data_IF_393689364434
#
_entry.id   IF_393689364434
#
_cell.length_a   1.000
_cell.length_b   1.000
_cell.length_c   1.000
_cell.angle_alpha   90.00
_cell.angle_beta   90.00
_cell.angle_gamma   90.00
#
_symmetry.space_group_name_H-M   'P 1'
#
loop_
_entity.id
_entity.type
_entity.pdbx_description
1 polymer ?
#
# COMPACT_ATOMS: atom_id res chain seq x y z
N UNK A 1 -10.29 20.72 -20.12
CA UNK A 1 -10.25 20.07 -19.49
C UNK A 1 -8.50 19.81 -19.46
N UNK A 2 -7.53 19.87 -18.89
CA UNK A 2 -6.22 19.57 -19.50
C UNK A 2 -5.07 19.00 -18.30
N UNK A 3 -6.54 17.58 -17.91
CA UNK A 3 -5.85 16.80 -16.58
C UNK A 3 -5.57 15.41 -17.35
N UNK A 4 -5.06 14.89 -16.58
CA UNK A 4 -4.08 13.44 -17.53
C UNK A 4 -5.18 12.19 -17.14
N UNK A 5 -5.68 11.23 -17.68
CA UNK A 5 -6.58 10.44 -17.55
C UNK A 5 -5.98 9.19 -17.50
N UNK A 6 -4.37 9.00 -17.67
CA UNK A 6 -3.72 7.70 -17.39
C UNK A 6 -2.17 8.36 -17.13
N UNK A 7 -1.52 7.95 -15.92
CA UNK A 7 -0.09 7.92 -16.25
C UNK A 7 0.96 7.02 -15.89
N UNK A 8 1.62 6.34 -16.39
CA UNK A 8 2.45 5.21 -16.20
C UNK A 8 4.03 5.96 -16.09
N UNK A 9 5.22 5.17 -15.08
CA UNK A 9 6.20 5.81 -14.84
C UNK A 9 7.18 4.81 -14.32
N UNK A 10 8.44 5.02 -14.32
CA UNK A 10 9.38 4.06 -13.58
C UNK A 10 10.02 4.65 -12.52
N UNK A 11 10.57 4.46 -11.46
CA UNK A 11 10.87 4.28 -10.44
C UNK A 11 12.35 4.08 -10.61
N UNK A 12 13.33 4.65 -9.53
CA UNK A 12 14.51 4.12 -8.80
C UNK A 12 14.65 4.80 -7.38
N UNK A 13 14.25 3.36 -6.71
CA UNK A 13 14.93 3.93 -5.26
C UNK A 13 16.24 4.03 -4.72
N UNK A 14 15.98 4.80 -3.77
CA UNK A 14 17.48 5.00 -2.81
C UNK A 14 18.01 4.06 -2.26
N UNK A 15 17.42 3.05 -2.05
CA UNK A 15 18.10 1.85 -1.70
C UNK A 15 18.25 0.77 -2.73
N UNK A 16 18.22 1.01 -3.94
CA UNK A 16 18.63 0.13 -5.10
C UNK A 16 17.84 -0.44 -5.50
N UNK A 17 16.47 -0.24 -5.49
CA UNK A 17 15.24 -1.52 -5.93
C UNK A 17 14.83 -0.43 -7.11
N UNK A 18 13.64 -0.85 -7.99
CA UNK A 18 13.13 -0.44 -9.11
C UNK A 18 11.95 -0.71 -8.93
N UNK A 19 10.99 0.49 -9.59
CA UNK A 19 9.61 0.23 -9.63
C UNK A 19 8.67 0.44 -11.09
N UNK A 20 7.54 0.32 -11.16
CA UNK A 20 7.10 0.91 -12.24
C UNK A 20 5.11 1.04 -12.14
N UNK A 21 4.65 2.01 -12.07
CA UNK A 21 3.71 2.78 -11.69
C UNK A 21 2.68 2.94 -12.68
N UNK A 22 1.48 2.55 -12.22
CA UNK A 22 0.36 3.05 -13.42
C UNK A 22 -1.23 3.64 -12.67
N UNK A 23 -1.48 4.71 -13.46
CA UNK A 23 -2.74 4.63 -12.84
C UNK A 23 -3.95 5.13 -14.06
N UNK A 24 -5.00 5.04 -13.33
CA UNK A 24 -5.72 5.35 -14.57
C UNK A 24 -7.24 5.60 -13.98
N UNK A 25 -7.67 6.41 -14.66
CA UNK A 25 -8.94 6.99 -14.50
C UNK A 25 -10.19 6.68 -14.87
N UNK A 26 -9.68 5.44 -16.09
CA UNK A 26 -10.56 5.47 -17.70
C UNK A 26 -10.69 3.83 -17.96
N UNK A 27 -9.84 3.11 -16.93
CA UNK A 27 -9.75 1.74 -16.84
C UNK A 27 -10.69 0.94 -16.43
N UNK A 28 -11.61 0.90 -17.48
CA UNK A 28 -12.98 -0.24 -17.80
C UNK A 28 -13.13 -1.47 -16.48
N UNK A 29 -14.02 -1.75 -15.61
CA UNK A 29 -13.97 -2.79 -15.04
C UNK A 29 -12.66 -2.12 -13.63
N UNK A 30 -12.17 -1.46 -13.48
CA UNK A 30 -11.07 -0.97 -12.32
C UNK A 30 -11.64 -0.10 -11.38
N UNK A 31 -13.08 -0.01 -10.81
CA UNK A 31 -14.06 1.10 -10.07
C UNK A 31 -12.84 1.62 -8.95
N UNK A 32 -12.02 0.39 -8.40
CA UNK A 32 -11.29 0.68 -7.23
C UNK A 32 -10.49 -0.30 -6.92
N UNK A 33 -9.23 -0.35 -8.05
CA UNK A 33 -8.37 -1.10 -8.29
C UNK A 33 -6.99 -0.60 -7.85
N UNK A 34 -6.67 -0.98 -6.62
CA UNK A 34 -4.91 -0.77 -6.13
C UNK A 34 -4.45 -1.90 -5.78
N UNK A 35 -3.58 -2.04 -6.06
CA UNK A 35 -2.94 -3.42 -6.61
C UNK A 35 -1.12 -2.77 -6.25
N UNK A 36 -0.23 -3.77 -5.55
CA UNK A 36 1.09 -3.73 -5.79
C UNK A 36 2.07 -5.15 -5.35
N UNK A 37 2.69 -5.15 -6.02
CA UNK A 37 3.78 -6.71 -6.12
C UNK A 37 5.28 -6.25 -5.56
N UNK A 38 5.27 -6.61 -4.91
CA UNK A 38 7.21 -6.87 -4.22
C UNK A 38 7.66 -8.23 -4.51
N UNK A 39 9.11 -7.66 -5.18
CA UNK A 39 9.35 -9.01 -5.63
C UNK A 39 11.26 -9.00 -4.49
N UNK A 40 11.63 -9.77 -4.14
CA UNK A 40 12.72 -9.86 -3.38
C UNK A 40 13.42 -11.08 -2.81
N UNK A 41 14.78 -10.85 -2.87
CA UNK A 41 15.52 -11.91 -2.83
C UNK A 41 15.47 -13.15 -2.55
N UNK A 42 14.62 -12.93 -1.59
CA UNK A 42 13.73 -14.42 -0.69
C UNK A 42 12.35 -14.66 -0.83
N UNK A 43 11.81 -13.68 -1.70
CA UNK A 43 10.25 -14.32 -2.39
C UNK A 43 9.63 -12.96 -2.86
N UNK A 44 7.98 -12.93 -2.88
CA UNK A 44 7.78 -12.10 -3.39
C UNK A 44 5.92 -12.08 -2.47
N UNK A 45 5.75 -10.51 -2.51
CA UNK A 45 4.47 -10.00 -1.72
C UNK A 45 3.69 -9.84 -2.86
N UNK A 46 2.42 -9.46 -2.70
CA UNK A 46 1.58 -8.95 -3.73
C UNK A 46 -0.19 -8.81 -2.44
N UNK A 47 -0.81 -7.52 -2.77
CA UNK A 47 -1.92 -6.97 -2.25
C UNK A 47 -2.95 -6.60 -3.40
N UNK A 48 -4.34 -7.10 -3.05
CA UNK A 48 -5.26 -5.98 -3.88
C UNK A 48 -6.51 -5.89 -3.07
N UNK A 49 -6.97 -4.63 -3.44
CA UNK A 49 -7.58 -3.78 -2.64
C UNK A 49 -9.09 -3.98 -2.13
N UNK A 50 -8.98 -4.94 -3.91
CA UNK A 50 -10.49 -5.61 -3.40
C UNK A 50 -10.75 -6.72 -3.10
N UNK A 51 -9.72 -7.13 -2.47
CA UNK A 51 -9.61 -8.20 -1.13
C UNK A 51 -9.04 -7.55 0.25
N UNK A 52 -8.88 -6.33 1.31
CA UNK A 52 -8.53 -5.85 1.74
C UNK A 52 -7.84 -6.42 3.20
N UNK A 53 -8.50 -7.89 3.31
CA UNK A 53 -8.28 -8.67 4.43
C UNK A 53 -7.38 -9.58 4.03
N UNK A 54 -6.32 -9.66 2.71
CA UNK A 54 -5.89 -10.32 2.54
C UNK A 54 -4.57 -9.90 1.84
N UNK A 55 -3.69 -10.84 1.94
CA UNK A 55 -2.14 -10.74 0.75
C UNK A 55 -1.81 -11.84 0.73
N UNK A 56 -1.02 -12.51 -0.59
CA UNK A 56 -0.47 -12.81 -1.30
C UNK A 56 1.36 -12.73 -0.76
N UNK A 57 1.60 -14.35 -0.66
CA UNK A 57 2.87 -13.88 0.14
C UNK A 57 3.54 -15.49 -0.89
N UNK A 58 5.05 -15.26 -1.39
CA UNK A 58 5.82 -16.56 -1.39
C UNK A 58 7.19 -16.65 -0.81
N UNK A 59 7.79 -17.20 -0.22
CA UNK A 59 8.77 -17.51 0.60
C UNK A 59 9.78 -18.40 -0.08
N UNK A 60 10.79 -18.07 -0.85
CA UNK A 60 12.09 -19.23 -1.14
C UNK A 60 12.84 -20.41 -0.16
N UNK A 61 12.30 -21.27 -0.35
CA UNK A 61 12.29 -22.59 0.43
C UNK A 61 11.18 -22.53 1.85
N UNK A 62 10.16 -22.22 1.31
CA UNK A 62 8.70 -22.51 2.55
C UNK A 62 8.23 -23.21 1.90
N UNK A 63 7.38 -24.44 2.76
CA UNK A 63 6.66 -26.25 2.07
C UNK A 63 7.91 -26.91 1.79
N UNK A 64 7.66 -28.48 1.58
CA UNK A 64 8.08 -29.71 1.02
C UNK A 64 7.52 -29.63 -0.01
N UNK A 65 8.44 -30.08 -1.36
CA UNK A 65 7.62 -30.90 -2.07
C UNK A 65 6.53 -29.87 -2.71
N UNK A 66 5.25 -30.74 -2.65
CA UNK A 66 3.99 -30.62 -3.62
C UNK A 66 3.56 -29.60 -2.73
N UNK A 67 3.78 -29.06 -1.76
CA UNK A 67 3.37 -27.55 -1.00
C UNK A 67 3.71 -26.72 -0.92
N UNK A 68 4.72 -26.34 -2.32
CA UNK A 68 5.59 -25.26 -2.50
C UNK A 68 4.36 -24.54 -3.20
N UNK A 69 4.31 -22.91 -2.83
CA UNK A 69 3.66 -22.33 -3.84
C UNK A 69 3.16 -20.77 -3.28
N UNK A 70 2.54 -20.14 -3.93
CA UNK A 70 1.98 -18.79 -3.25
C UNK A 70 0.73 -18.84 -2.43
N UNK A 71 1.13 -18.73 -1.05
CA UNK A 71 -0.02 -18.32 -0.24
C UNK A 71 -0.56 -17.10 0.01
N UNK A 72 -2.14 -17.37 0.06
CA UNK A 72 -3.31 -16.23 0.75
C UNK A 72 -3.04 -16.39 2.04
N UNK A 73 -2.34 -15.11 2.50
CA UNK A 73 -2.64 -15.07 4.21
C UNK A 73 -3.68 -14.47 4.35
N UNK A 74 -4.24 -15.00 5.24
CA UNK A 74 -5.78 -13.91 5.95
C UNK A 74 -5.34 -13.35 7.05
N UNK A 75 -5.80 -12.18 6.82
CA UNK A 75 -4.85 -10.46 8.03
C UNK A 75 -6.40 -10.78 8.93
N UNK A 76 -5.76 -11.16 10.34
CA UNK A 76 -6.33 -10.79 11.37
C UNK A 76 -6.44 -9.80 13.07
N UNK A 77 -6.35 -9.97 14.00
CA UNK A 77 -6.13 -8.89 14.76
C UNK A 77 -5.10 -8.85 15.21
N UNK A 78 -3.70 -10.13 15.08
CA UNK A 78 -2.63 -9.72 15.51
C UNK A 78 -1.67 -9.04 14.25
N UNK A 79 -2.42 -8.58 13.20
CA UNK A 79 -2.01 -7.16 12.40
C UNK A 79 -1.72 -6.29 12.81
N UNK A 80 -0.73 -5.19 12.66
CA UNK A 80 -0.42 -4.18 13.80
C UNK A 80 -1.53 -3.27 13.52
N UNK A 81 -1.75 -2.83 12.02
CA UNK A 81 -2.82 -1.42 11.97
C UNK A 81 -4.44 -2.32 12.08
N UNK A 82 -4.81 -3.50 12.64
CA UNK A 82 -6.08 -4.09 13.21
C UNK A 82 -6.28 -4.62 14.79
N UNK A 83 -5.40 -4.16 15.44
CA UNK A 83 -4.91 -4.25 16.99
C UNK A 83 -6.61 -3.97 17.40
N UNK A 84 -7.30 -4.47 17.93
CA UNK A 84 -8.21 -4.31 19.21
C UNK A 84 -9.70 -3.51 17.69
N UNK A 85 -9.87 -3.58 17.03
CA UNK A 85 -10.14 -2.09 15.98
C UNK A 85 -11.35 -3.40 15.38
N UNK A 86 -11.34 -4.68 15.16
CA UNK A 86 -12.51 -5.52 14.17
C UNK A 86 -13.49 -5.57 15.32
N UNK A 87 -14.82 -5.63 14.55
CA UNK A 87 -16.31 -6.11 15.40
C UNK A 87 -16.36 -7.73 16.17
N UNK A 88 -15.27 -8.20 15.56
CA UNK A 88 -14.84 -9.79 16.23
C UNK A 88 -13.72 -9.83 16.36
N UNK A 89 -12.70 -9.71 17.10
CA UNK A 89 -11.23 -10.55 17.41
C UNK A 89 -10.62 -11.73 16.57
N UNK A 90 -10.78 -11.84 15.86
CA UNK A 90 -10.41 -13.32 15.07
C UNK A 90 -10.30 -12.93 13.70
N UNK A 91 -9.23 -13.96 13.06
CA UNK A 91 -8.89 -14.08 11.57
C UNK A 91 -10.15 -14.34 11.02
N UNK A 92 -10.37 -13.75 9.85
CA UNK A 92 -11.34 -13.94 8.62
C UNK A 92 -12.81 -13.17 8.75
N UNK A 93 -12.67 -12.53 9.79
CA UNK A 93 -13.83 -11.30 9.92
C UNK A 93 -13.26 -10.72 9.28
N UNK A 94 -14.70 -10.37 8.32
CA UNK A 94 -14.34 -9.82 7.26
C UNK A 94 -14.33 -7.72 7.24
N UNK A 95 -13.28 -7.67 6.50
CA UNK A 95 -12.58 -5.97 6.25
C UNK A 95 -12.97 -5.96 5.01
N UNK A 96 -13.41 -4.68 4.62
CA UNK A 96 -14.03 -4.11 3.39
C UNK A 96 -13.03 -2.09 3.82
N UNK A 97 -13.49 -1.47 2.52
CA UNK A 97 -12.78 -0.16 2.40
C UNK A 97 -13.09 0.84 3.23
N UNK A 98 -13.95 0.51 3.86
CA UNK A 98 -15.10 1.78 5.05
C UNK A 98 -14.14 1.88 6.51
N UNK A 99 -13.96 0.21 6.60
CA UNK A 99 -12.53 -0.05 7.61
C UNK A 99 -11.50 0.63 7.74
N UNK A 100 -11.23 0.55 6.70
CA UNK A 100 -9.77 1.56 6.51
C UNK A 100 -9.79 3.16 7.20
N UNK A 101 -11.09 3.52 6.73
CA UNK A 101 -11.44 4.62 7.17
C UNK A 101 -11.42 4.65 8.95
N UNK A 102 -12.22 4.23 9.35
CA UNK A 102 -12.51 3.78 10.87
C UNK A 102 -10.95 3.85 11.59
N UNK A 103 -10.14 2.94 10.89
CA UNK A 103 -8.85 2.82 11.74
C UNK A 103 -7.78 3.75 11.29
N UNK A 104 -8.17 4.52 10.19
CA UNK A 104 -7.33 6.14 10.22
C UNK A 104 -8.03 6.90 11.31
N UNK A 105 -8.83 6.96 11.46
CA UNK A 105 -10.29 8.09 12.18
C UNK A 105 -9.37 7.75 13.56
N UNK A 106 -9.57 6.56 13.92
CA UNK A 106 -8.56 5.35 15.46
C UNK A 106 -7.79 5.96 15.36
N UNK A 107 -6.50 5.92 14.46
CA UNK A 107 -5.24 6.40 15.03
C UNK A 107 -5.26 7.73 15.23
N UNK A 108 -6.13 8.73 14.79
CA UNK A 108 -5.78 10.20 14.37
C UNK A 108 -6.54 10.55 16.04
N UNK A 109 -7.33 9.90 16.58
CA UNK A 109 -7.79 10.29 17.78
C UNK A 109 -6.92 9.73 18.97
N UNK A 110 -6.32 8.35 18.70
CA UNK A 110 -5.13 7.92 19.57
C UNK A 110 -3.92 8.91 19.64
N UNK A 111 -3.58 9.82 18.35
CA UNK A 111 -2.84 10.82 18.40
C UNK A 111 -2.75 11.95 18.93
N UNK A 112 -4.10 12.52 18.95
CA UNK A 112 -4.73 13.63 19.44
C UNK A 112 -4.77 13.45 21.12
N UNK A 113 -4.88 12.02 21.92
CA UNK A 113 -4.87 12.23 23.10
C UNK A 113 -3.88 11.82 23.74
N UNK A 114 -2.95 12.02 22.61
CA UNK A 114 -1.25 11.25 23.50
C UNK A 114 -0.77 10.39 23.90
N UNK A 115 -1.60 8.77 22.94
CA UNK A 115 -1.54 7.98 23.41
C UNK A 115 -0.18 7.20 23.47
N UNK A 116 0.69 6.62 24.08
CA UNK A 116 2.10 6.10 23.76
C UNK A 116 1.52 5.12 22.73
N UNK A 117 2.37 4.85 21.49
CA UNK A 117 2.54 4.18 20.35
C UNK A 117 2.35 2.69 20.39
N UNK A 118 3.19 2.25 21.83
CA UNK A 118 2.79 0.31 22.20
C UNK A 118 1.10 0.05 22.99
N UNK A 119 0.27 1.04 22.43
CA UNK A 119 -0.73 0.99 23.22
C UNK A 119 -1.85 1.70 21.76
N UNK A 120 -1.70 2.06 20.80
CA UNK A 120 -2.16 2.41 20.02
C UNK A 120 -2.23 1.95 18.37
N UNK A 121 -3.00 2.13 17.34
CA UNK A 121 -2.38 1.73 15.75
C UNK A 121 -1.23 2.83 15.58
N UNK A 122 -0.70 2.06 14.42
CA UNK A 122 0.17 3.05 13.54
C UNK A 122 0.17 4.42 13.28
N UNK A 123 0.68 4.95 13.91
CA UNK A 123 0.37 6.98 13.41
C UNK A 123 0.19 7.05 12.13
N UNK A 124 -0.71 8.31 11.73
CA UNK A 124 -0.97 8.19 10.39
C UNK A 124 0.13 9.18 9.45
N UNK A 125 -0.50 9.27 8.34
CA UNK A 125 0.85 10.43 7.57
C UNK A 125 0.66 11.32 8.19
N UNK A 126 1.95 11.98 8.23
CA UNK A 126 1.89 13.63 8.30
C UNK A 126 2.05 14.75 7.13
N UNK A 127 2.44 16.12 7.69
CA UNK A 127 2.13 16.77 6.78
C UNK A 127 3.71 16.78 5.96
N UNK A 128 4.92 16.08 6.41
CA UNK A 128 6.36 15.98 5.84
C UNK A 128 5.97 14.51 4.80
N UNK A 129 4.82 13.70 5.02
CA UNK A 129 4.37 12.75 4.31
C UNK A 129 3.73 13.29 2.78
N UNK A 130 2.41 14.01 3.14
CA UNK A 130 1.97 14.43 2.06
C UNK A 130 2.87 15.72 1.32
N UNK A 131 3.65 16.41 1.83
CA UNK A 131 5.18 17.40 1.12
C UNK A 131 5.23 16.24 0.40
N UNK A 132 6.54 15.35 0.60
CA UNK A 132 6.94 14.31 -0.27
C UNK A 132 6.65 13.53 -1.41
N UNK A 133 5.03 13.07 -1.18
CA UNK A 133 3.88 12.76 -2.36
C UNK A 133 3.90 14.20 -2.92
N UNK A 134 3.72 15.22 -2.95
CA UNK A 134 3.20 16.30 -3.77
C UNK A 134 5.10 16.61 -4.80
N UNK A 135 5.44 16.52 -4.07
CA UNK A 135 7.23 16.72 -4.83
C UNK A 135 7.78 15.35 -5.61
N UNK A 136 7.00 14.09 -5.70
CA UNK A 136 6.60 12.95 -6.50
C UNK A 136 5.94 13.15 -7.47
N UNK A 137 4.68 14.00 -7.00
CA UNK A 137 3.93 14.44 -8.70
C UNK A 137 4.63 15.04 -9.14
N UNK A 138 4.71 16.44 -8.69
CA UNK A 138 5.74 17.50 -9.58
C UNK A 138 6.81 16.76 -10.50
N UNK A 139 7.77 15.91 -9.60
CA UNK A 139 8.54 15.34 -10.30
C UNK A 139 8.37 14.05 -11.85
N UNK A 140 7.27 13.43 -11.63
CA UNK A 140 6.71 12.53 -12.82
C UNK A 140 5.86 13.67 -13.65
N UNK A 141 4.95 14.81 -13.30
CA UNK A 141 4.85 15.79 -14.34
C UNK A 141 6.21 16.60 -15.06
N UNK A 142 7.15 16.61 -14.13
CA UNK A 142 8.27 17.25 -15.14
C UNK A 142 9.15 16.63 -16.17
N UNK A 143 8.97 15.22 -15.00
CA UNK A 143 9.49 13.76 -16.19
C UNK A 143 8.82 13.84 -17.88
N UNK A 144 7.34 14.03 -17.54
CA UNK A 144 6.45 13.69 -18.86
C UNK A 144 6.91 14.79 -19.76
N UNK A 145 6.89 16.27 -19.11
CA UNK A 145 7.41 17.20 -20.07
C UNK A 145 8.28 16.72 -21.03
N UNK A 146 9.52 17.00 -20.32
CA UNK A 146 10.46 16.39 -20.76
C UNK A 146 10.87 15.06 -21.21
N UNK A 147 9.90 14.66 -22.08
CA UNK A 147 10.20 12.98 -22.93
C UNK A 147 10.29 12.22 -21.93
N UNK A 148 10.18 11.71 -20.78
CA UNK A 148 10.32 10.80 -19.66
C UNK A 148 11.84 10.59 -19.24
N UNK A 149 12.34 12.27 -19.20
CA UNK A 149 13.89 12.36 -18.67
C UNK A 149 13.45 12.17 -17.41
N UNK A 150 14.75 11.56 -16.71
CA UNK A 150 14.77 11.05 -15.48
C UNK A 150 15.12 12.55 -14.46
N UNK A 151 14.03 12.66 -13.21
CA UNK A 151 14.05 13.27 -12.79
C UNK A 151 14.15 13.02 -11.05
N UNK A 152 14.96 13.69 -10.36
CA UNK A 152 15.31 13.60 -8.99
C UNK A 152 13.91 14.53 -7.97
N UNK A 153 13.50 13.43 -7.38
CA UNK A 153 12.74 13.64 -6.06
C UNK A 153 13.56 14.30 -4.57
N UNK A 154 13.31 15.63 -4.55
CA UNK A 154 14.15 16.22 -3.39
C UNK A 154 14.28 14.97 -2.17
#
# INVERSE_FOLDING_TARGET
MENDDVAGFFVDYAAGGTGSLQVSRVAAGHPNTLKFEVFCERGSASFDFRNPGQVRVHLLGDGDGDLRGTRTVVLGPEHPYWRDSLAMDAPGVAIGQNDGFVFQARAFLEEVAGLPQSRGLPRNADFADGLHNMELLDAVARSALAGGAEVRVP
#
